data_IF_070647922087
#
_entry.id   IF_070647922087
#
_cell.length_a   1.000
_cell.length_b   1.000
_cell.length_c   1.000
_cell.angle_alpha   90.00
_cell.angle_beta   90.00
_cell.angle_gamma   90.00
#
_symmetry.space_group_name_H-M   'P 1'
#
loop_
_entity.id
_entity.type
_entity.pdbx_description
1 polymer ?
#
# COMPACT_ATOMS: atom_id res chain seq x y z
N UNK A 1 -1.57 62.46 46.83
CA UNK A 1 0.21 62.35 46.61
C UNK A 1 -0.04 60.84 46.20
N UNK A 2 0.60 60.84 45.12
CA UNK A 2 1.16 59.32 44.33
C UNK A 2 0.33 58.50 43.73
N UNK A 3 -0.32 58.37 42.46
CA UNK A 3 0.32 57.81 41.49
C UNK A 3 0.14 56.17 41.31
N UNK A 4 -0.79 55.59 40.83
CA UNK A 4 -1.10 55.26 39.56
C UNK A 4 0.15 53.88 38.79
N UNK A 5 -0.44 52.75 38.59
CA UNK A 5 -0.04 51.64 38.35
C UNK A 5 -1.15 50.39 37.71
N UNK A 6 -1.21 51.45 36.11
CA UNK A 6 -2.19 50.35 35.52
C UNK A 6 -1.22 49.53 34.46
N UNK A 7 -1.61 48.37 34.57
CA UNK A 7 -0.82 47.17 34.01
C UNK A 7 -2.08 46.27 32.92
N UNK A 8 -2.10 46.89 31.65
CA UNK A 8 -3.36 46.63 31.03
C UNK A 8 -2.34 45.14 30.64
N UNK A 9 -2.86 44.03 30.57
CA UNK A 9 -2.28 42.70 30.06
C UNK A 9 -2.81 42.50 28.55
N UNK A 10 -2.17 42.72 27.71
CA UNK A 10 -2.25 42.58 26.17
C UNK A 10 -2.32 41.11 25.67
N UNK A 11 -3.40 40.43 25.95
CA UNK A 11 -3.22 39.07 25.34
C UNK A 11 -3.08 39.23 24.00
N UNK A 12 -2.33 38.64 23.24
CA UNK A 12 -1.93 38.57 21.83
C UNK A 12 -2.25 37.00 21.39
N UNK A 13 -3.46 37.05 20.73
CA UNK A 13 -3.95 36.01 19.88
C UNK A 13 -2.98 35.72 18.82
N UNK A 14 -2.01 35.12 18.43
CA UNK A 14 -1.40 34.86 17.42
C UNK A 14 -2.30 33.52 16.62
N UNK A 15 -3.35 34.34 15.86
CA UNK A 15 -3.86 33.34 14.88
C UNK A 15 -3.09 32.98 13.37
N UNK A 16 -2.65 31.85 13.84
CA UNK A 16 -1.81 31.38 12.92
C UNK A 16 -3.06 30.97 11.71
N UNK A 17 -2.59 31.76 10.52
CA UNK A 17 -3.58 31.28 9.16
C UNK A 17 -2.87 30.43 8.57
N UNK A 18 -2.82 29.52 9.20
CA UNK A 18 -2.76 27.83 8.11
C UNK A 18 -3.63 28.19 7.16
N UNK A 19 -3.39 28.00 6.06
CA UNK A 19 -3.94 27.78 4.67
C UNK A 19 -4.64 26.74 4.71
N UNK A 20 -5.53 26.63 5.46
CA UNK A 20 -6.50 25.23 5.57
C UNK A 20 -7.47 24.91 4.46
N UNK A 21 -6.99 24.38 3.43
CA UNK A 21 -8.00 23.47 2.85
C UNK A 21 -8.22 22.67 4.03
N UNK A 22 -9.99 22.86 4.59
CA UNK A 22 -10.63 22.60 5.58
C UNK A 22 -10.95 21.06 5.36
N UNK A 23 -10.71 19.96 6.31
CA UNK A 23 -10.92 18.86 6.46
C UNK A 23 -12.95 18.93 5.58
N UNK A 24 -12.69 18.05 4.13
CA UNK A 24 -14.17 17.72 3.78
C UNK A 24 -14.83 16.66 4.48
N UNK A 25 -16.02 17.70 4.48
CA UNK A 25 -17.56 16.63 5.24
C UNK A 25 -17.46 15.17 4.06
N UNK A 26 -18.56 14.50 4.67
CA UNK A 26 -18.38 13.02 4.13
C UNK A 26 -19.51 13.30 2.81
N UNK A 27 -20.24 14.29 3.00
CA UNK A 27 -21.61 14.68 1.97
C UNK A 27 -20.59 15.49 0.69
N UNK A 28 -20.06 16.49 0.92
CA UNK A 28 -18.48 16.45 0.06
C UNK A 28 -18.03 15.84 -0.94
N UNK A 29 -17.28 14.79 0.38
CA UNK A 29 -16.21 13.88 -0.17
C UNK A 29 -17.53 12.63 -1.49
N UNK A 30 -18.77 12.29 -1.01
CA UNK A 30 -19.78 11.65 -1.81
C UNK A 30 -19.97 12.33 -3.06
N UNK A 31 -20.72 13.65 -2.97
CA UNK A 31 -20.48 14.28 -4.49
C UNK A 31 -19.21 14.52 -5.30
N UNK A 32 -18.24 14.80 -4.59
CA UNK A 32 -17.14 14.67 -5.60
C UNK A 32 -16.80 13.10 -5.78
N UNK A 33 -16.94 11.83 -5.34
CA UNK A 33 -16.93 10.60 -6.33
C UNK A 33 -18.36 10.73 -7.15
N UNK A 34 -19.51 11.01 -7.08
CA UNK A 34 -20.25 11.25 -8.10
C UNK A 34 -20.02 12.20 -9.26
N UNK A 35 -19.69 13.08 -9.19
CA UNK A 35 -19.17 14.20 -10.11
C UNK A 35 -18.08 13.72 -11.24
N UNK A 36 -17.04 12.85 -10.60
CA UNK A 36 -15.87 12.24 -11.39
C UNK A 36 -15.77 11.34 -11.15
N UNK A 37 -16.11 9.95 -12.19
CA UNK A 37 -15.79 9.08 -12.27
C UNK A 37 -14.94 8.66 -12.33
N UNK A 38 -14.36 6.76 -11.60
CA UNK A 38 -13.16 6.55 -11.49
C UNK A 38 -12.45 6.70 -13.12
N UNK A 39 -13.09 6.35 -14.33
CA UNK A 39 -12.86 6.36 -16.05
C UNK A 39 -12.12 8.16 -15.87
N UNK A 40 -12.59 9.26 -15.75
CA UNK A 40 -11.81 9.94 -15.76
C UNK A 40 -10.77 10.33 -14.49
N UNK A 41 -10.58 9.70 -13.46
CA UNK A 41 -9.69 9.71 -12.92
C UNK A 41 -8.48 9.35 -13.46
N UNK A 42 -8.72 7.84 -13.80
CA UNK A 42 -7.62 7.32 -14.24
C UNK A 42 -7.03 8.03 -15.72
N UNK A 43 -8.16 8.22 -16.75
CA UNK A 43 -7.61 9.13 -17.41
C UNK A 43 -6.28 10.49 -17.25
N UNK A 44 -7.09 11.29 -16.37
CA UNK A 44 -6.16 12.26 -15.72
C UNK A 44 -4.85 11.47 -15.40
N UNK A 45 -4.54 11.33 -14.89
CA UNK A 45 -3.54 10.45 -13.85
C UNK A 45 -2.79 9.14 -15.17
N UNK A 46 -3.69 9.18 -16.38
CA UNK A 46 -2.79 8.24 -17.21
C UNK A 46 -1.77 9.87 -18.34
N UNK A 47 -2.41 10.99 -18.26
CA UNK A 47 -1.84 12.34 -19.41
C UNK A 47 -0.80 12.81 -18.23
N UNK A 48 -0.93 12.35 -17.00
CA UNK A 48 0.67 13.49 -16.16
C UNK A 48 1.62 12.46 -16.63
N UNK A 49 2.78 13.35 -16.82
CA UNK A 49 3.82 13.27 -17.09
C UNK A 49 5.08 13.66 -15.42
N UNK A 50 5.63 12.59 -15.39
CA UNK A 50 6.87 12.89 -14.41
C UNK A 50 8.30 11.72 -14.63
N UNK A 51 9.59 12.65 -14.73
CA UNK A 51 10.50 12.44 -15.05
C UNK A 51 10.81 12.02 -13.30
N UNK A 52 11.31 10.90 -12.55
CA UNK A 52 12.13 10.41 -11.63
C UNK A 52 13.75 11.49 -11.78
N UNK A 53 13.86 11.22 -10.50
CA UNK A 53 15.14 11.65 -10.38
C UNK A 53 16.12 10.65 -11.02
N UNK A 54 17.13 11.22 -11.46
CA UNK A 54 18.21 10.21 -12.82
C UNK A 54 18.74 9.20 -11.04
N UNK A 55 19.14 9.56 -10.15
CA UNK A 55 19.81 8.92 -8.36
C UNK A 55 18.90 7.90 -8.38
N UNK A 56 17.79 7.88 -8.38
CA UNK A 56 16.58 7.12 -7.99
C UNK A 56 16.03 7.66 -6.32
N UNK A 57 16.56 8.64 -6.00
CA UNK A 57 16.62 9.09 -4.60
C UNK A 57 15.81 9.45 -3.98
N UNK A 58 14.38 9.25 -3.26
CA UNK A 58 13.44 10.30 -2.70
C UNK A 58 13.53 11.66 -1.88
N UNK A 59 13.35 12.35 -1.74
CA UNK A 59 13.32 13.67 -0.92
C UNK A 59 12.33 13.39 0.00
N UNK A 60 12.56 13.92 1.24
CA UNK A 60 11.72 14.51 2.36
C UNK A 60 10.20 14.88 1.84
N UNK A 61 10.52 15.69 1.52
CA UNK A 61 9.20 16.81 0.38
C UNK A 61 8.49 15.49 -0.67
N UNK A 62 8.58 14.26 -1.41
CA UNK A 62 8.05 13.33 -1.53
C UNK A 62 7.55 12.41 -0.23
N UNK A 63 8.25 12.51 0.42
CA UNK A 63 7.45 11.67 1.54
C UNK A 63 6.40 12.28 2.05
N UNK A 64 6.74 13.64 2.18
CA UNK A 64 5.43 14.56 2.67
C UNK A 64 4.24 14.79 1.94
N UNK A 65 4.34 14.38 0.76
CA UNK A 65 3.41 14.41 -0.24
C UNK A 65 2.89 13.23 -0.28
N UNK A 66 3.58 11.97 0.08
CA UNK A 66 3.43 10.70 -0.31
C UNK A 66 1.90 10.65 1.32
N UNK A 67 2.63 10.83 2.32
CA UNK A 67 2.06 11.16 3.73
C UNK A 67 0.54 11.80 3.32
N UNK A 68 0.45 12.73 3.16
CA UNK A 68 -1.09 13.50 2.52
C UNK A 68 -1.93 13.30 1.56
N UNK A 69 -1.23 12.49 0.80
CA UNK A 69 -2.09 11.60 -0.48
C UNK A 69 -2.88 10.79 0.52
N UNK A 70 -1.84 9.55 1.22
CA UNK A 70 -2.29 8.86 1.97
C UNK A 70 -3.71 8.83 3.36
N UNK A 71 -3.03 10.14 3.64
CA UNK A 71 -4.27 10.42 4.73
C UNK A 71 -5.66 10.86 4.56
N UNK A 72 -5.38 11.60 2.90
CA UNK A 72 -6.57 12.15 2.32
C UNK A 72 -7.52 10.80 1.89
N UNK A 73 -6.57 9.95 0.91
CA UNK A 73 -7.07 8.84 0.38
C UNK A 73 -7.79 7.75 1.62
N UNK A 74 -7.66 7.76 3.12
CA UNK A 74 -8.51 7.31 4.23
C UNK A 74 -9.78 7.74 4.20
N UNK A 75 -9.69 9.04 4.25
CA UNK A 75 -11.04 9.71 3.95
C UNK A 75 -11.92 9.46 2.93
N UNK A 76 -11.44 9.39 1.60
CA UNK A 76 -12.05 8.90 0.40
C UNK A 76 -12.27 7.54 0.45
N UNK A 77 -11.42 6.65 1.12
CA UNK A 77 -11.70 5.13 1.09
C UNK A 77 -12.71 4.73 2.05
N UNK A 78 -13.15 5.43 3.51
CA UNK A 78 -14.08 4.95 4.36
C UNK A 78 -15.40 5.65 3.66
N UNK A 79 -15.67 6.69 2.78
CA UNK A 79 -16.67 7.05 2.93
C UNK A 79 -17.09 6.22 1.16
N UNK A 80 -16.08 6.04 0.19
CA UNK A 80 -16.30 4.58 -0.80
C UNK A 80 -16.84 3.16 -0.40
N UNK A 81 -16.00 2.93 1.20
CA UNK A 81 -16.54 1.73 1.54
C UNK A 81 -17.96 1.43 2.07
N UNK A 82 -18.37 2.99 2.94
CA UNK A 82 -19.60 3.22 3.35
C UNK A 82 -20.52 3.15 2.63
N UNK A 83 -20.44 3.98 1.29
CA UNK A 83 -21.16 3.22 0.16
C UNK A 83 -21.41 2.27 -0.75
N UNK A 84 -20.20 1.54 -0.79
CA UNK A 84 -20.54 0.33 -1.39
C UNK A 84 -21.31 -0.73 -0.30
N UNK A 85 -21.03 -0.88 0.90
CA UNK A 85 -21.73 -1.13 2.18
C UNK A 85 -23.32 -1.08 1.98
N UNK A 86 -23.49 0.53 2.20
CA UNK A 86 -24.94 1.09 1.74
C UNK A 86 -26.41 0.47 0.55
N UNK A 87 -25.19 0.31 -0.41
CA UNK A 87 -25.47 -0.18 -1.85
C UNK A 87 -25.91 -1.64 -1.33
N UNK A 88 -24.37 -2.16 -1.61
CA UNK A 88 -25.00 -3.55 -1.33
C UNK A 88 -25.89 -3.82 -0.54
N UNK A 89 -26.44 -3.54 0.49
CA UNK A 89 -27.78 -3.90 1.34
C UNK A 89 -28.76 -3.08 0.74
N UNK A 90 -28.97 -2.26 0.04
CA UNK A 90 -30.43 -1.56 -0.35
C UNK A 90 -30.26 -2.90 -1.61
N UNK A 91 -29.91 -3.45 -2.29
CA UNK A 91 -29.46 -4.32 -3.96
C UNK A 91 -30.27 -5.63 -3.12
N UNK A 92 -29.96 -6.19 -1.68
CA UNK A 92 -30.63 -6.96 -1.22
C UNK A 92 -32.03 -6.66 -0.66
N UNK A 93 -32.03 -5.73 -0.29
CA UNK A 93 -33.64 -5.64 0.00
C UNK A 93 -34.62 -5.19 -0.93
N UNK A 94 -33.88 -4.73 -1.94
CA UNK A 94 -34.81 -4.44 -3.63
C UNK A 94 -34.98 -6.12 -4.05
N UNK A 95 -34.34 -6.90 -3.38
CA UNK A 95 -34.59 -8.12 -4.39
C UNK A 95 -33.56 -8.17 -5.58
N UNK A 96 -32.31 -9.23 -5.97
CA UNK A 96 -30.75 -8.83 -6.73
C UNK A 96 -31.59 -9.04 -7.91
N UNK A 97 -32.45 -9.39 -8.08
CA UNK A 97 -33.07 -9.87 -9.32
C UNK A 97 -34.03 -8.91 -10.29
N UNK A 98 -34.73 -7.51 -8.89
CA UNK A 98 -35.24 -6.81 -9.47
C UNK A 98 -34.46 -5.71 -10.27
N UNK A 99 -35.39 -4.49 -10.73
CA UNK A 99 -34.29 -3.70 -11.79
C UNK A 99 -33.68 -2.63 -10.69
N UNK A 100 -34.37 -2.42 -9.80
CA UNK A 100 -34.03 -1.37 -8.58
C UNK A 100 -32.98 -2.09 -7.59
N UNK A 101 -32.70 -3.86 -7.36
CA UNK A 101 -31.42 -4.49 -7.06
C UNK A 101 -30.68 -4.48 -7.93
N UNK A 102 -30.54 -4.25 -9.20
CA UNK A 102 -29.57 -4.34 -10.18
C UNK A 102 -29.10 -3.06 -10.14
N UNK A 103 -29.97 -1.90 -10.11
CA UNK A 103 -29.11 -0.78 -9.70
C UNK A 103 -28.19 -0.37 -9.03
N UNK A 104 -28.72 -0.81 -7.53
CA UNK A 104 -28.11 -0.67 -6.42
C UNK A 104 -26.93 -1.90 -6.49
N UNK A 105 -26.71 -3.02 -7.24
CA UNK A 105 -25.65 -3.42 -7.46
C UNK A 105 -24.84 -2.96 -8.31
N UNK A 106 -25.01 -2.08 -9.50
CA UNK A 106 -24.12 -1.58 -10.08
C UNK A 106 -23.87 -0.28 -9.39
N UNK A 107 -24.04 0.67 -8.47
CA UNK A 107 -23.41 1.51 -7.60
C UNK A 107 -22.57 0.94 -6.68
N UNK A 108 -22.84 -0.29 -5.95
CA UNK A 108 -21.94 -0.69 -5.48
C UNK A 108 -20.01 -1.22 -5.85
N UNK A 109 -20.23 -1.72 -7.33
CA UNK A 109 -19.13 -1.61 -8.74
C UNK A 109 -18.70 -0.35 -8.38
N UNK A 110 -19.02 0.61 -8.66
CA UNK A 110 -19.07 2.28 -8.53
C UNK A 110 -18.15 2.82 -7.62
N UNK A 111 -18.83 2.26 -6.65
CA UNK A 111 -18.17 2.84 -5.29
C UNK A 111 -16.74 1.95 -4.82
N UNK A 112 -16.87 0.50 -5.65
CA UNK A 112 -15.74 -0.27 -5.37
C UNK A 112 -14.49 0.35 -6.68
N UNK A 113 -14.93 1.08 -7.42
CA UNK A 113 -13.62 1.32 -8.21
C UNK A 113 -13.28 2.59 -7.78
N UNK A 114 -13.99 3.63 -6.85
CA UNK A 114 -13.72 4.81 -6.36
C UNK A 114 -13.03 4.11 -5.07
N UNK A 115 -13.09 3.19 -4.68
CA UNK A 115 -12.11 2.63 -3.57
C UNK A 115 -10.85 2.38 -3.91
N UNK A 116 -11.29 1.28 -4.93
CA UNK A 116 -9.60 1.19 -5.88
C UNK A 116 -8.41 2.21 -6.58
N UNK A 117 -9.38 3.35 -6.92
CA UNK A 117 -8.81 4.19 -7.56
C UNK A 117 -8.40 5.80 -6.36
N UNK A 118 -8.98 5.61 -5.06
CA UNK A 118 -8.73 6.77 -4.11
C UNK A 118 -7.04 7.11 -3.61
N UNK A 119 -6.83 6.76 -3.61
CA UNK A 119 -4.95 6.97 -3.61
C UNK A 119 -4.77 7.97 -4.90
N UNK A 120 -5.34 7.99 -6.32
CA UNK A 120 -4.78 8.78 -7.33
C UNK A 120 -5.85 9.91 -7.64
N UNK A 121 -7.11 9.56 -6.62
CA UNK A 121 -8.27 11.04 -6.64
C UNK A 121 -7.39 11.85 -5.39
N UNK A 122 -7.36 11.24 -4.34
CA UNK A 122 -6.56 11.78 -2.88
C UNK A 122 -5.52 13.15 -3.81
N UNK A 123 -4.31 12.05 -4.72
CA UNK A 123 -3.34 13.36 -5.02
C UNK A 123 -3.69 14.31 -6.12
N UNK A 124 -5.10 14.05 -7.01
CA UNK A 124 -5.69 15.09 -7.72
C UNK A 124 -6.13 16.57 -6.99
N UNK A 125 -7.21 15.74 -6.14
CA UNK A 125 -7.64 16.34 -5.12
C UNK A 125 -6.56 17.79 -4.09
N UNK A 126 -5.68 16.89 -3.97
CA UNK A 126 -4.32 17.70 -3.41
C UNK A 126 -3.67 18.82 -4.46
N UNK A 127 -4.20 18.69 -5.78
CA UNK A 127 -3.35 19.13 -6.52
C UNK A 127 -1.83 18.40 -6.83
N UNK A 128 -1.53 17.70 -6.95
CA UNK A 128 0.02 16.85 -7.00
C UNK A 128 -0.40 16.12 -7.97
N UNK A 129 0.96 15.64 -8.84
CA UNK A 129 1.11 15.16 -10.18
C UNK A 129 0.56 13.47 -9.80
N UNK A 130 -0.28 13.17 -10.72
CA UNK A 130 -0.27 11.48 -10.10
C UNK A 130 0.83 10.28 -10.42
N UNK A 131 1.37 11.00 -12.02
CA UNK A 131 2.66 9.75 -12.06
C UNK A 131 4.12 9.98 -11.11
N UNK A 132 4.06 11.17 -10.57
CA UNK A 132 5.00 11.36 -9.32
C UNK A 132 4.51 10.47 -8.17
N UNK A 133 3.45 10.86 -8.01
CA UNK A 133 2.55 10.40 -6.43
C UNK A 133 2.95 8.50 -6.72
N UNK A 134 2.46 8.23 -7.95
CA UNK A 134 2.82 6.50 -8.19
C UNK A 134 4.59 6.20 -8.41
N UNK A 135 5.12 7.09 -8.71
CA UNK A 135 6.41 6.56 -8.38
C UNK A 135 7.20 6.59 -6.88
N UNK A 136 6.54 7.66 -6.36
CA UNK A 136 7.19 7.17 -5.06
C UNK A 136 6.19 6.52 -4.18
N UNK A 137 4.97 5.91 -4.32
CA UNK A 137 4.41 4.72 -4.01
C UNK A 137 4.92 3.50 -4.08
N UNK A 138 5.38 3.19 -5.62
CA UNK A 138 6.31 2.08 -6.28
C UNK A 138 7.57 2.37 -5.77
N UNK A 139 8.19 3.24 -5.05
CA UNK A 139 9.63 3.33 -4.45
C UNK A 139 9.81 3.20 -3.43
N UNK A 140 8.42 3.59 -2.39
CA UNK A 140 8.64 2.81 -1.19
C UNK A 140 8.10 1.29 -1.00
N UNK A 141 7.15 0.62 -1.53
CA UNK A 141 7.08 -0.19 -1.60
C UNK A 141 8.06 -1.07 -2.20
N UNK A 142 9.14 -1.01 -2.82
CA UNK A 142 9.93 -1.31 -3.50
C UNK A 142 11.26 -1.47 -2.39
N UNK A 143 11.30 -0.50 -1.77
CA UNK A 143 12.08 -0.59 -0.91
C UNK A 143 11.89 -1.28 0.41
N UNK A 144 10.58 -1.29 1.02
CA UNK A 144 10.46 -2.33 1.57
C UNK A 144 10.37 -3.68 1.76
N UNK A 145 9.94 -4.05 0.12
CA UNK A 145 9.88 -5.02 0.02
C UNK A 145 11.28 -6.20 -0.63
N UNK A 146 12.47 -5.07 -0.91
CA UNK A 146 13.72 -5.32 -0.64
C UNK A 146 14.62 -5.51 1.00
N UNK A 147 13.38 -4.72 1.87
CA UNK A 147 14.48 -4.66 3.45
C UNK A 147 13.82 -6.26 3.76
N UNK A 148 12.49 -6.33 3.54
CA UNK A 148 12.01 -7.99 4.12
C UNK A 148 12.92 -9.23 3.49
N UNK A 149 13.00 -8.80 2.19
CA UNK A 149 13.59 -10.05 1.41
C UNK A 149 15.38 -10.47 1.93
N UNK A 150 16.54 -8.62 2.50
CA UNK A 150 17.61 -8.86 3.10
C UNK A 150 17.38 -9.40 3.98
N UNK A 151 16.35 -9.22 4.98
CA UNK A 151 15.92 -9.43 6.48
C UNK A 151 16.29 -11.53 6.62
N UNK A 152 15.31 -12.18 5.30
CA UNK A 152 14.99 -13.06 5.30
C UNK A 152 16.08 -14.08 4.23
N UNK A 153 16.84 -13.34 3.40
CA UNK A 153 18.34 -13.39 3.43
C UNK A 153 19.15 -13.86 4.47
N UNK A 154 19.53 -12.78 5.33
CA UNK A 154 19.87 -12.68 6.54
C UNK A 154 19.48 -13.95 7.28
N UNK A 155 18.70 -14.44 7.93
CA UNK A 155 18.17 -15.24 8.36
C UNK A 155 18.36 -16.34 8.03
N UNK A 156 18.30 -16.99 6.61
CA UNK A 156 18.49 -17.87 5.64
C UNK A 156 20.32 -18.44 5.72
N UNK A 157 21.23 -17.15 5.64
CA UNK A 157 22.82 -17.46 5.96
C UNK A 157 22.79 -18.02 7.39
N UNK A 158 22.20 -17.10 8.18
CA UNK A 158 22.47 -17.34 9.59
C UNK A 158 22.40 -19.09 10.31
N UNK A 159 21.01 -19.07 9.79
CA UNK A 159 20.95 -20.93 9.57
C UNK A 159 21.68 -21.51 8.61
N UNK A 160 22.39 -21.26 7.48
CA UNK A 160 23.67 -21.76 6.71
C UNK A 160 24.49 -21.95 7.78
N UNK A 161 25.09 -21.05 8.30
CA UNK A 161 26.31 -20.95 9.29
C UNK A 161 26.44 -21.62 10.07
N UNK A 162 25.00 -21.92 11.43
CA UNK A 162 25.08 -22.95 11.93
C UNK A 162 25.17 -24.15 11.33
N UNK A 163 24.47 -24.30 9.96
CA UNK A 163 24.66 -25.72 9.77
C UNK A 163 26.02 -26.27 9.47
N UNK A 164 26.72 -25.42 8.56
CA UNK A 164 28.32 -25.12 8.28
C UNK A 164 28.60 -25.96 9.40
N UNK A 165 29.05 -24.66 10.85
CA UNK A 165 29.61 -24.97 11.87
C UNK A 165 29.14 -26.39 12.16
N UNK A 166 28.37 -27.19 12.77
CA UNK A 166 27.55 -28.45 13.08
C UNK A 166 28.51 -29.26 11.47
N UNK A 167 28.18 -29.05 10.96
CA UNK A 167 28.71 -30.13 9.72
C UNK A 167 30.58 -30.14 9.86
N UNK A 168 30.92 -29.14 10.15
CA UNK A 168 32.57 -29.01 9.96
C UNK A 168 32.86 -29.78 11.33
N UNK A 169 32.28 -29.31 12.31
CA UNK A 169 32.06 -30.64 14.04
C UNK A 169 32.40 -32.12 13.23
N UNK A 170 31.50 -32.45 12.42
CA UNK A 170 31.22 -33.84 12.01
C UNK A 170 32.61 -34.13 11.07
N UNK A 171 32.97 -33.34 10.48
CA UNK A 171 34.07 -33.81 9.50
C UNK A 171 35.50 -33.76 10.58
N UNK A 172 35.49 -33.14 11.72
CA UNK A 172 36.55 -33.23 12.31
C UNK A 172 36.76 -34.32 13.43
N UNK A 173 35.33 -34.88 13.75
CA UNK A 173 35.25 -36.24 14.04
C UNK A 173 35.28 -37.66 13.62
N UNK A 174 34.88 -37.63 12.38
CA UNK A 174 34.84 -38.28 11.33
C UNK A 174 36.23 -39.07 11.23
N UNK A 175 35.82 -39.90 11.61
CA UNK A 175 37.06 -41.23 11.77
C UNK A 175 37.17 -41.74 10.15
N UNK A 176 36.10 -42.85 9.31
CA UNK A 176 35.73 -43.31 8.57
C UNK A 176 36.03 -42.44 7.07
N UNK A 177 36.88 -42.38 6.33
CA UNK A 177 37.45 -41.50 5.12
C UNK A 177 36.16 -41.68 3.97
N UNK A 178 34.97 -42.55 3.76
CA UNK A 178 34.07 -42.30 3.13
C UNK A 178 33.18 -41.61 3.78
N UNK A 179 32.61 -41.29 4.99
CA UNK A 179 32.08 -40.07 5.35
C UNK A 179 33.17 -39.17 5.43
N UNK A 180 34.26 -38.63 5.72
CA UNK A 180 34.82 -37.55 6.11
C UNK A 180 35.14 -36.96 4.43
N UNK A 181 34.87 -37.90 3.37
CA UNK A 181 35.15 -37.35 1.79
C UNK A 181 33.62 -36.25 1.51
N UNK A 182 32.81 -37.12 2.29
CA UNK A 182 31.25 -36.66 1.83
C UNK A 182 31.15 -35.63 2.86
N UNK A 183 31.43 -35.48 3.93
CA UNK A 183 31.11 -34.10 4.41
C UNK A 183 31.98 -33.28 4.09
N UNK A 184 33.55 -33.38 3.28
CA UNK A 184 34.05 -32.13 3.09
C UNK A 184 33.22 -32.09 1.36
N UNK A 185 32.78 -32.95 0.58
CA UNK A 185 32.08 -32.09 -0.75
C UNK A 185 31.14 -31.67 -0.42
N UNK A 186 30.71 -31.96 1.19
CA UNK A 186 29.55 -31.20 1.47
C UNK A 186 29.66 -29.40 1.71
N UNK A 187 30.83 -29.29 2.94
CA UNK A 187 30.92 -28.30 3.00
C UNK A 187 31.77 -27.14 2.26
N UNK A 188 32.57 -27.94 0.75
CA UNK A 188 32.86 -26.79 -0.46
C UNK A 188 31.33 -26.52 -1.24
N UNK A 189 30.39 -27.57 -1.37
CA UNK A 189 29.10 -27.22 -2.07
C UNK A 189 28.89 -25.87 -0.98
N UNK A 190 28.82 -25.90 0.33
CA UNK A 190 27.73 -24.67 0.85
C UNK A 190 29.36 -23.42 0.65
N UNK A 191 30.61 -23.36 0.47
CA UNK A 191 31.45 -22.47 0.20
C UNK A 191 30.89 -21.87 -0.96
N UNK A 192 30.64 -22.74 -2.07
CA UNK A 192 30.29 -22.32 -3.15
C UNK A 192 28.92 -21.56 -3.31
N UNK A 193 28.12 -22.00 -2.88
CA UNK A 193 26.90 -21.46 -2.77
C UNK A 193 26.99 -20.17 -1.83
N UNK A 194 27.67 -19.98 -0.89
CA UNK A 194 27.68 -18.70 -0.07
C UNK A 194 28.31 -17.75 -1.04
N UNK A 195 29.18 -17.88 -2.19
CA UNK A 195 29.89 -17.11 -3.06
C UNK A 195 29.37 -16.78 -4.09
N UNK A 196 28.56 -17.89 -4.45
CA UNK A 196 27.22 -17.55 -5.87
C UNK A 196 26.29 -16.72 -5.22
N UNK A 197 25.51 -16.47 -4.08
CA UNK A 197 24.83 -15.84 -3.36
C UNK A 197 25.18 -14.27 -3.05
N UNK A 198 26.57 -14.42 -2.32
CA UNK A 198 27.49 -13.12 -2.34
C UNK A 198 27.72 -12.09 -3.72
N UNK A 199 27.76 -12.43 -4.67
CA UNK A 199 27.82 -12.20 -6.05
C UNK A 199 26.21 -11.59 -6.72
N UNK A 200 25.60 -12.67 -6.81
CA UNK A 200 24.08 -12.33 -7.30
C UNK A 200 23.42 -10.84 -5.99
N UNK A 201 23.84 -11.25 -4.76
CA UNK A 201 23.56 -9.92 -4.00
C UNK A 201 24.34 -8.65 -4.17
N UNK A 202 25.28 -8.45 -4.94
CA UNK A 202 26.09 -7.47 -5.37
C UNK A 202 25.36 -6.91 -6.45
N UNK A 203 25.40 -8.01 -7.98
CA UNK A 203 24.57 -7.74 -8.56
C UNK A 203 23.26 -6.77 -9.12
N UNK A 204 22.56 -7.14 -8.27
CA UNK A 204 20.87 -6.98 -7.58
C UNK A 204 21.17 -5.63 -6.79
N UNK A 205 22.03 -4.73 -6.65
CA UNK A 205 22.12 -3.90 -5.45
C UNK A 205 21.66 -2.45 -6.68
N UNK A 206 20.50 -2.04 -5.95
CA UNK A 206 20.07 -0.70 -6.14
C UNK A 206 20.92 0.68 -5.63
N UNK A 207 21.76 1.67 -6.18
CA UNK A 207 22.42 2.34 -5.59
C UNK A 207 21.48 3.28 -4.81
N UNK A 208 20.17 3.24 -5.14
CA UNK A 208 19.04 4.15 -4.21
C UNK A 208 18.86 3.90 -3.30
N UNK A 209 18.90 2.16 -3.14
CA UNK A 209 17.88 1.52 -2.15
C UNK A 209 18.85 2.26 -0.19
N UNK A 210 19.99 2.13 -0.44
CA UNK A 210 20.20 2.04 0.97
C UNK A 210 19.93 3.95 1.61
N UNK A 211 19.98 4.80 1.12
CA UNK A 211 19.42 6.67 1.32
C UNK A 211 18.05 6.20 1.33
N UNK A 212 16.94 5.37 -0.01
CA UNK A 212 16.01 5.63 0.82
C UNK A 212 15.33 5.06 1.86
N UNK A 213 15.80 4.02 1.99
CA UNK A 213 15.25 3.24 3.38
C UNK A 213 15.88 3.75 4.48
N UNK A 214 17.30 4.56 4.52
CA UNK A 214 17.23 5.46 5.30
C UNK A 214 16.53 6.49 5.83
N UNK A 215 15.48 7.31 4.89
CA UNK A 215 14.40 8.29 4.54
C UNK A 215 13.63 7.51 5.14
N UNK A 216 12.96 6.53 4.46
CA UNK A 216 12.08 5.81 5.12
C UNK A 216 11.40 5.61 6.40
N UNK A 217 13.02 4.82 6.95
CA UNK A 217 12.96 4.64 8.20
C UNK A 217 12.43 6.17 9.69
N UNK A 218 12.86 6.95 8.46
CA UNK A 218 12.02 8.42 9.40
C UNK A 218 10.86 8.18 9.65
N UNK A 219 10.39 7.83 8.68
CA UNK A 219 8.86 8.28 8.90
C UNK A 219 8.03 6.93 8.76
N UNK A 220 8.40 5.77 9.27
CA UNK A 220 8.15 4.15 9.45
C UNK A 220 7.42 4.54 10.50
N UNK A 221 6.88 4.80 11.21
CA UNK A 221 5.65 4.57 12.20
C UNK A 221 4.43 5.43 11.29
N UNK A 222 4.59 6.45 11.07
CA UNK A 222 3.37 7.07 10.04
C UNK A 222 3.24 6.57 8.87
N UNK A 223 3.91 5.80 8.32
CA UNK A 223 3.82 4.94 6.89
C UNK A 223 3.06 4.10 7.33
N UNK A 224 3.55 3.22 8.39
CA UNK A 224 2.38 1.99 8.87
C UNK A 224 1.57 2.50 9.50
N UNK A 225 1.38 2.87 10.32
CA UNK A 225 -0.04 3.86 10.94
C UNK A 225 -1.26 3.88 9.64
N UNK A 226 -0.59 4.77 8.74
CA UNK A 226 -1.62 4.95 7.67
C UNK A 226 -1.82 3.64 6.89
N UNK A 227 -0.93 2.84 6.33
CA UNK A 227 -1.33 1.49 6.26
C UNK A 227 -2.03 0.71 6.68
N UNK A 228 -2.58 0.60 8.33
CA UNK A 228 -3.49 -0.37 8.93
C UNK A 228 -4.20 0.33 8.58
N UNK A 229 -4.39 1.94 8.73
CA UNK A 229 -5.65 2.30 9.06
C UNK A 229 -6.46 2.29 7.51
N UNK A 230 -5.67 2.04 6.13
CA UNK A 230 -6.54 2.05 4.82
C UNK A 230 -6.50 0.21 5.12
N UNK A 231 -5.72 0.01 5.08
CA UNK A 231 -6.23 -1.57 5.31
C UNK A 231 -7.67 -2.34 5.99
N UNK A 232 -8.13 -1.33 6.78
CA UNK A 232 -9.58 -1.66 6.99
C UNK A 232 -10.46 -1.22 6.39
N UNK A 233 -10.00 -0.85 5.07
CA UNK A 233 -10.85 -0.06 3.86
C UNK A 233 -10.80 -1.70 2.82
N UNK A 234 -9.79 -1.58 2.02
CA UNK A 234 -9.18 -2.73 1.64
C UNK A 234 -9.41 -4.23 2.16
N UNK A 235 -10.47 -4.81 1.40
CA UNK A 235 -10.87 -5.94 1.95
C UNK A 235 -9.84 -7.29 2.06
N UNK A 236 -8.87 -6.68 2.45
CA UNK A 236 -7.81 -7.75 3.28
C UNK A 236 -8.14 -8.65 4.13
N UNK A 237 -9.06 -8.35 4.78
CA UNK A 237 -10.03 -9.10 5.96
C UNK A 237 -11.11 -9.81 5.78
N UNK A 238 -11.14 -9.97 4.29
CA UNK A 238 -12.35 -11.09 4.05
C UNK A 238 -12.44 -11.12 2.36
N UNK A 239 -11.10 -11.62 2.04
CA UNK A 239 -11.06 -12.37 0.79
C UNK A 239 -11.71 -13.18 0.32
N UNK A 240 -12.31 -14.44 1.07
CA UNK A 240 -13.25 -15.21 1.11
C UNK A 240 -14.25 -14.51 0.76
N UNK A 241 -14.91 -13.16 1.27
CA UNK A 241 -16.37 -12.83 0.82
C UNK A 241 -16.42 -12.33 -1.05
N UNK A 242 -15.27 -11.55 -1.14
CA UNK A 242 -14.98 -10.95 -2.18
C UNK A 242 -15.09 -12.04 -3.30
N UNK A 243 -14.43 -13.12 -3.39
CA UNK A 243 -14.14 -14.55 -4.67
C UNK A 243 -15.50 -14.99 -4.21
N UNK A 244 -16.61 -14.87 -2.85
CA UNK A 244 -17.58 -15.71 -3.08
C UNK A 244 -18.56 -14.72 -3.87
N UNK A 245 -18.58 -13.15 -3.42
CA UNK A 245 -19.42 -12.36 -4.22
C UNK A 245 -19.25 -12.41 -5.80
N UNK A 246 -18.29 -12.21 -6.15
CA UNK A 246 -17.55 -12.90 -7.70
C UNK A 246 -17.99 -14.21 -8.25
N UNK A 247 -17.89 -15.28 -7.63
CA UNK A 247 -18.22 -16.75 -7.51
C UNK A 247 -19.79 -16.76 -7.60
N UNK A 248 -20.44 -16.08 -7.19
CA UNK A 248 -22.68 -15.82 -7.03
C UNK A 248 -23.08 -15.03 -8.02
N UNK A 249 -22.18 -13.90 -8.50
CA UNK A 249 -22.51 -12.89 -9.18
C UNK A 249 -22.29 -13.90 -10.71
N UNK A 250 -21.63 -14.08 -10.93
CA UNK A 250 -20.93 -14.74 -12.22
C UNK A 250 -21.78 -16.32 -12.55
N UNK A 251 -22.23 -16.89 -11.26
CA UNK A 251 -23.15 -17.59 -11.30
C UNK A 251 -24.48 -17.06 -11.46
N UNK A 252 -24.96 -15.96 -10.99
CA UNK A 252 -26.55 -15.33 -11.00
C UNK A 252 -26.36 -14.92 -12.65
N UNK A 253 -25.31 -14.71 -13.29
CA UNK A 253 -25.44 -13.91 -14.83
C UNK A 253 -25.31 -15.14 -15.58
N UNK A 254 -24.55 -16.53 -15.57
CA UNK A 254 -24.72 -17.20 -16.00
C UNK A 254 -26.05 -18.50 -16.01
N UNK A 255 -26.92 -18.64 -14.91
CA UNK A 255 -28.08 -18.32 -14.71
C UNK A 255 -29.58 -17.89 -15.10
N UNK A 256 -29.00 -16.38 -15.65
CA UNK A 256 -30.27 -15.47 -16.31
C UNK A 256 -29.88 -15.87 -17.77
N UNK A 257 -28.49 -15.67 -18.19
CA UNK A 257 -28.50 -15.89 -19.97
C UNK A 257 -29.11 -17.45 -20.20
N UNK A 258 -28.65 -18.69 -19.59
CA UNK A 258 -29.79 -19.57 -19.65
C UNK A 258 -31.07 -20.05 -19.67
N UNK A 259 -32.02 -19.09 -18.91
CA UNK A 259 -33.37 -18.35 -18.99
C UNK A 259 -33.71 -17.81 -20.13
N UNK A 260 -32.80 -17.12 -20.37
CA UNK A 260 -32.97 -16.31 -21.67
C UNK A 260 -32.94 -16.87 -22.91
N UNK A 261 -32.00 -18.24 -22.75
CA UNK A 261 -32.22 -19.07 -23.99
C UNK A 261 -32.96 -20.00 -23.96
N UNK A 262 -33.63 -20.13 -22.89
CA UNK A 262 -35.07 -21.41 -22.72
C UNK A 262 -36.68 -20.89 -23.09
N UNK A 263 -36.29 -19.82 -23.44
CA UNK A 263 -37.79 -18.79 -24.23
C UNK A 263 -37.88 -19.05 -25.44
#
# INVERSE_FOLDING_TARGET
MKKLGSSLLAVCLLAAVACGRGEKSQDEISETLKDKGTTEVLKAAADDKYTPPADGRLTDAQIQMYLKVREREKEIARVAREEAQSHAKKAETAGEKSVGGMMEAFKTLGSVADLATADIRAAQELGYNSAEYLWIKTTILGVSSADVSQQLVTASTAMMDASYVQLKKQYDAATDPTTKKAIADALAQYDKSRTEMAKQAEEQKDPAYEYNKQLIMKYEGTINALATELAKYSDTGNAGDLNKQMSDFQKAAADAQAKAQSK
#
